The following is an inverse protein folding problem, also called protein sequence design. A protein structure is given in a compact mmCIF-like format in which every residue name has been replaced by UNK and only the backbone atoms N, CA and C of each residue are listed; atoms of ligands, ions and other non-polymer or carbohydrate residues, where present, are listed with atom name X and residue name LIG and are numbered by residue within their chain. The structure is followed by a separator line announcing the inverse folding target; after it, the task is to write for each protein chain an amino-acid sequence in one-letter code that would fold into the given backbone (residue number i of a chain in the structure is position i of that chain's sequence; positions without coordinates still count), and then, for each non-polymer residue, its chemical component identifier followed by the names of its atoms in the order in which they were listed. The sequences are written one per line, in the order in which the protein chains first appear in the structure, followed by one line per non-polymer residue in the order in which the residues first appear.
data_IF_242115545970
#
_entry.id   IF_242115545970
#
_cell.length_a   1.000
_cell.length_b   1.000
_cell.length_c   1.000
_cell.angle_alpha   90.00
_cell.angle_beta   90.00
_cell.angle_gamma   90.00
#
_symmetry.space_group_name_H-M   'P 1'
#
loop_
_entity.id
_entity.type
_entity.pdbx_description
1 polymer ?
#
# COMPACT_ATOMS: atom_id res chain seq x y z
N UNK A 1 -7.63 2.30 22.87
CA UNK A 1 -6.34 1.40 21.62
C UNK A 1 -7.02 0.52 20.71
N UNK A 2 -7.19 0.97 19.44
CA UNK A 2 -7.47 -0.42 18.47
C UNK A 2 -6.81 -1.25 18.47
N UNK A 3 -7.02 -2.12 18.95
CA UNK A 3 -5.72 -3.37 18.58
C UNK A 3 -5.24 -3.74 17.01
N UNK A 4 -5.54 -3.05 16.10
CA UNK A 4 -5.78 -2.99 14.60
C UNK A 4 -4.15 -2.24 14.18
N UNK A 5 -3.36 -3.29 13.16
CA UNK A 5 -2.45 -1.98 12.52
C UNK A 5 -2.79 -2.15 10.96
N UNK A 6 -3.09 -1.17 10.51
CA UNK A 6 -3.08 -0.29 9.31
C UNK A 6 -1.43 -0.45 8.44
N UNK A 7 -1.86 -1.10 7.14
CA UNK A 7 -0.87 -1.42 6.47
C UNK A 7 -0.56 -0.12 5.15
N UNK A 8 0.04 0.92 4.99
CA UNK A 8 0.41 1.61 4.28
C UNK A 8 0.26 1.45 2.70
N UNK A 9 0.07 0.34 2.28
CA UNK A 9 0.05 0.38 0.52
C UNK A 9 -1.06 -0.80 0.42
N UNK A 10 -2.40 -0.08 -0.25
CA UNK A 10 -3.42 -1.05 -1.08
C UNK A 10 -2.75 -0.88 -2.79
N UNK A 11 -4.06 -1.97 -2.53
CA UNK A 11 -4.94 -2.91 -1.97
C UNK A 11 -4.12 -3.65 -1.24
N UNK A 12 -4.78 -4.48 -0.37
CA UNK A 12 -3.87 -5.87 0.31
C UNK A 12 -3.98 -7.16 -0.31
N UNK A 13 -3.15 -7.89 -1.07
CA UNK A 13 -3.19 -9.52 -1.42
C UNK A 13 -3.17 -10.02 -0.29
N UNK A 14 -2.04 -10.01 0.67
CA UNK A 14 -1.75 -11.36 1.88
C UNK A 14 -0.38 -10.60 2.24
N UNK A 15 -0.50 -11.40 3.33
CA UNK A 15 0.39 -10.98 4.35
C UNK A 15 1.09 -12.32 4.75
N UNK A 16 2.25 -11.99 4.55
CA UNK A 16 3.42 -13.15 4.31
C UNK A 16 3.59 -13.72 5.59
N UNK A 17 4.73 -12.79 6.58
CA UNK A 17 4.49 -13.01 7.83
C UNK A 17 5.04 -11.63 9.07
N UNK A 18 4.44 -12.15 9.72
CA UNK A 18 4.49 -10.80 11.02
C UNK A 18 5.68 -11.39 11.83
N UNK A 19 6.78 -10.69 11.79
CA UNK A 19 8.06 -11.15 12.48
C UNK A 19 8.03 -9.72 14.19
N UNK A 20 8.60 -10.46 14.93
CA UNK A 20 8.61 -9.73 16.01
C UNK A 20 10.04 -10.04 16.71
N UNK A 21 10.80 -8.96 17.31
CA UNK A 21 11.86 -8.84 18.19
C UNK A 21 11.88 -9.40 19.81
N UNK A 22 11.39 -10.39 20.38
CA UNK A 22 11.82 -10.71 21.78
C UNK A 22 12.03 -9.73 22.36
N UNK A 23 11.84 -9.41 23.80
CA UNK A 23 12.17 -9.01 25.32
C UNK A 23 14.05 -9.32 25.26
N UNK A 24 14.04 -10.80 24.63
CA UNK A 24 15.79 -11.76 24.48
C UNK A 24 16.46 -11.01 23.72
N UNK A 25 16.01 -9.98 22.49
CA UNK A 25 16.40 -10.22 21.52
C UNK A 25 16.47 -10.86 20.38
N UNK A 26 15.29 -11.99 20.56
CA UNK A 26 15.65 -13.22 19.08
C UNK A 26 14.19 -12.72 18.54
N UNK A 27 14.85 -12.97 16.79
CA UNK A 27 13.75 -12.92 16.06
C UNK A 27 12.30 -14.03 16.25
N UNK A 28 11.19 -13.30 16.68
CA UNK A 28 10.17 -14.41 16.44
C UNK A 28 9.02 -14.26 15.52
N UNK A 29 8.69 -15.19 14.71
CA UNK A 29 7.70 -15.11 13.74
C UNK A 29 5.82 -15.44 14.73
N UNK A 30 5.21 -14.45 14.31
CA UNK A 30 3.81 -14.66 15.01
C UNK A 30 2.82 -15.32 14.37
N UNK A 31 2.61 -16.62 14.79
CA UNK A 31 1.64 -17.25 14.55
C UNK A 31 0.03 -16.64 13.86
N UNK A 32 -0.22 -17.36 12.66
CA UNK A 32 -1.40 -16.80 11.96
C UNK A 32 -2.81 -16.91 12.88
N UNK A 33 -2.37 -17.72 13.72
CA UNK A 33 -3.63 -18.26 14.55
C UNK A 33 -4.05 -17.08 15.90
N UNK A 34 -2.81 -16.11 15.91
CA UNK A 34 -2.89 -14.80 16.79
C UNK A 34 -3.46 -13.55 16.16
N UNK A 35 -3.71 -13.27 14.78
CA UNK A 35 -4.37 -12.42 14.24
C UNK A 35 -5.04 -13.14 13.14
N UNK A 36 -5.86 -11.57 12.47
CA UNK A 36 -6.75 -12.17 11.45
C UNK A 36 -6.60 -11.19 10.61
N UNK A 37 -6.35 -10.99 8.81
CA UNK A 37 -5.73 -10.24 8.17
C UNK A 37 -7.31 -9.69 7.16
N UNK A 38 -7.54 -8.68 7.21
CA UNK A 38 -8.68 -7.80 6.81
C UNK A 38 -8.13 -7.71 5.01
N UNK A 39 -8.53 -7.63 4.08
CA UNK A 39 -8.28 -7.42 2.91
C UNK A 39 -9.13 -6.81 2.18
N UNK A 40 -10.69 -6.46 2.95
CA UNK A 40 -11.38 -6.33 2.20
C UNK A 40 -11.68 -4.86 1.82
N UNK A 41 -10.74 -3.95 2.84
CA UNK A 41 -11.21 -2.34 3.23
C UNK A 41 -10.18 -2.29 1.63
N UNK A 42 -10.07 -0.79 1.63
CA UNK A 42 -9.30 -0.07 0.67
C UNK A 42 -7.91 -0.15 1.61
N UNK A 43 -7.76 0.05 3.22
CA UNK A 43 -6.34 -0.52 3.28
C UNK A 43 -6.50 -1.85 3.89
N UNK A 44 -5.34 -2.16 4.08
CA UNK A 44 -5.48 -3.56 4.65
C UNK A 44 -4.65 -3.38 6.26
N UNK A 45 -5.69 -4.77 6.76
CA UNK A 45 -5.59 -4.08 8.51
C UNK A 45 -5.54 -5.44 8.44
N UNK A 46 -4.51 -5.58 10.00
CA UNK A 46 -4.59 -6.71 10.70
C UNK A 46 -4.94 -6.84 12.05
N UNK A 47 -5.67 -7.84 12.33
CA UNK A 47 -6.85 -7.46 13.73
C UNK A 47 -6.32 -8.36 15.25
N UNK A 48 -5.72 -8.08 15.61
CA UNK A 48 -5.87 -9.56 16.73
C UNK A 48 -7.24 -10.42 17.15
N UNK A 49 -6.95 -11.85 16.99
CA UNK A 49 -8.20 -12.46 17.39
C UNK A 49 -8.24 -12.40 18.88
N UNK A 50 -9.38 -12.98 18.88
CA UNK A 50 -10.16 -12.18 20.22
C UNK A 50 -9.75 -13.61 21.42
N UNK A 51 -9.16 -12.74 22.45
CA UNK A 51 -8.69 -13.48 23.47
C UNK A 51 -6.69 -13.46 23.26
N UNK A 52 -6.54 -13.02 21.97
CA UNK A 52 -5.16 -12.62 21.88
C UNK A 52 -4.54 -11.28 22.64
N UNK A 53 -3.33 -11.43 22.92
CA UNK A 53 -2.87 -10.03 23.14
C UNK A 53 -1.48 -10.13 21.64
N UNK A 54 -0.90 -8.64 21.93
CA UNK A 54 0.46 -8.50 20.96
C UNK A 54 1.37 -8.93 21.86
N UNK A 55 2.45 -9.81 21.57
CA UNK A 55 3.81 -10.44 22.07
C UNK A 55 4.22 -9.25 22.85
N UNK A 56 4.94 -9.30 24.29
CA UNK A 56 5.77 -7.79 24.55
C UNK A 56 7.10 -7.78 23.37
N UNK A 57 7.76 -6.95 22.95
CA UNK A 57 8.57 -6.85 22.29
C UNK A 57 9.96 -6.17 22.99
N UNK A 58 10.93 -5.92 22.48
CA UNK A 58 11.92 -5.30 22.38
C UNK A 58 11.90 -3.84 22.11
N UNK A 59 11.94 -2.65 23.02
CA UNK A 59 11.64 -1.00 22.26
C UNK A 59 12.68 -0.57 21.61
N UNK A 60 13.22 -1.73 20.27
CA UNK A 60 14.25 -1.09 18.81
C UNK A 60 13.37 -0.55 17.67
N UNK A 61 13.75 0.21 17.01
CA UNK A 61 13.93 0.50 15.76
C UNK A 61 13.65 -0.58 14.64
N UNK A 62 12.60 -1.10 14.01
CA UNK A 62 12.18 -1.77 13.30
C UNK A 62 12.52 -3.33 13.82
N UNK A 63 11.67 -3.36 15.16
CA UNK A 63 11.38 -4.58 16.56
C UNK A 63 10.00 -5.49 15.60
N UNK A 64 9.72 -4.97 14.69
CA UNK A 64 8.21 -5.39 14.20
C UNK A 64 8.35 -5.07 12.53
N UNK A 65 8.39 -6.58 12.48
CA UNK A 65 8.33 -5.89 10.92
C UNK A 65 7.16 -7.23 9.87
N UNK A 66 6.31 -6.67 9.02
CA UNK A 66 5.53 -6.94 8.16
C UNK A 66 5.67 -7.59 6.89
N UNK A 67 5.98 -8.67 6.43
CA UNK A 67 5.75 -9.05 4.91
C UNK A 67 4.63 -9.22 4.59
N UNK A 68 4.09 -8.14 3.33
CA UNK A 68 3.35 -8.50 3.01
C UNK A 68 3.04 -8.16 1.11
N UNK A 69 2.11 -8.41 0.52
CA UNK A 69 1.82 -8.17 -0.92
C UNK A 69 0.40 -7.71 -1.12
N UNK A 70 0.70 -6.60 -1.52
CA UNK A 70 -0.15 -5.05 -2.04
C UNK A 70 0.32 -5.31 -3.46
N UNK A 71 -1.05 -4.48 -4.05
CA UNK A 71 -1.13 -4.18 -5.73
C UNK A 71 -2.28 -5.15 -5.55
N UNK A 72 -2.58 -4.45 -7.55
CA UNK A 72 -3.62 -5.37 -8.23
C UNK A 72 -3.54 -6.60 -8.37
N UNK A 73 -2.33 -7.18 -8.32
CA UNK A 73 -1.88 -9.10 -9.34
C UNK A 73 -1.48 -8.62 -10.13
N UNK A 74 -3.06 -9.08 -10.97
CA UNK A 74 -3.14 -8.76 -12.39
C UNK A 74 -3.93 -8.22 -13.13
N UNK A 75 -2.72 -7.68 -14.51
CA UNK A 75 -3.07 -6.56 -15.10
C UNK A 75 -4.51 -6.34 -15.59
N UNK A 76 -5.19 -7.21 -15.23
CA UNK A 76 -6.85 -7.09 -15.45
C UNK A 76 -7.30 -6.50 -14.60
N UNK A 77 -7.01 -6.63 -13.40
CA UNK A 77 -7.59 -6.57 -11.95
C UNK A 77 -7.09 -4.92 -11.83
N UNK A 78 -6.30 -4.15 -12.55
CA UNK A 78 -5.69 -2.83 -12.61
C UNK A 78 -6.91 -1.98 -12.64
N UNK A 79 -7.80 -0.70 -12.18
CA UNK A 79 -9.26 0.01 -12.90
C UNK A 79 -8.43 0.78 -14.00
N UNK A 80 -9.35 0.63 -15.25
CA UNK A 80 -9.71 1.50 -16.39
C UNK A 80 -9.21 2.76 -16.44
N UNK A 81 -9.53 3.97 -15.25
CA UNK A 81 -8.93 4.73 -15.02
C UNK A 81 -7.14 5.01 -14.47
N UNK A 82 -6.52 4.09 -13.93
CA UNK A 82 -5.35 4.12 -13.56
C UNK A 82 -4.42 3.82 -14.87
N UNK A 83 -5.55 2.65 -15.74
CA UNK A 83 -4.25 2.56 -17.20
C UNK A 83 -4.81 3.77 -17.73
N UNK A 84 -5.72 4.82 -18.33
CA UNK A 84 -6.03 5.52 -18.99
C UNK A 84 -4.81 6.83 -18.34
N UNK A 85 -4.72 6.79 -17.10
CA UNK A 85 -4.01 7.81 -16.83
C UNK A 85 -2.42 7.62 -17.40
N UNK A 86 -1.75 6.33 -16.52
CA UNK A 86 -0.81 5.87 -17.21
C UNK A 86 -0.65 5.98 -19.05
N UNK A 87 -1.56 5.71 -19.58
CA UNK A 87 -1.22 5.77 -21.34
C UNK A 87 -0.93 7.27 -21.75
N UNK A 88 -2.21 8.15 -21.01
CA UNK A 88 -1.82 9.56 -21.23
C UNK A 88 -0.40 10.03 -20.45
N UNK A 89 -0.54 9.72 -19.67
CA UNK A 89 1.53 10.16 -19.07
C UNK A 89 2.30 9.74 -19.58
N UNK A 90 2.38 8.84 -20.11
CA UNK A 90 3.76 7.74 -21.03
C UNK A 90 3.43 8.40 -22.61
N UNK A 91 2.16 8.68 -23.12
CA UNK A 91 1.85 9.52 -24.45
C UNK A 91 2.59 11.34 -24.36
N UNK A 92 2.58 11.53 -23.24
CA UNK A 92 2.99 12.92 -22.87
C UNK A 92 4.60 12.90 -22.82
N UNK A 93 5.23 12.29 -22.47
CA UNK A 93 6.62 12.19 -22.10
C UNK A 93 7.21 11.16 -23.65
N UNK A 94 6.22 10.79 -24.48
CA UNK A 94 6.94 10.16 -25.79
C UNK A 94 6.95 11.26 -26.57
N UNK A 95 6.06 12.28 -26.76
CA UNK A 95 6.04 13.85 -27.61
C UNK A 95 6.70 13.95 -27.14
N UNK A 96 6.86 14.35 -25.86
CA UNK A 96 7.77 15.65 -25.33
C UNK A 96 9.33 15.17 -24.67
N UNK A 97 10.21 14.46 -25.82
CA UNK A 97 11.27 13.82 -24.91
C UNK A 97 12.45 14.90 -24.68
N UNK A 98 11.92 16.51 -24.80
CA UNK A 98 13.40 17.33 -24.46
C UNK A 98 12.53 17.93 -23.00
N UNK A 99 13.70 17.84 -22.62
CA UNK A 99 13.54 19.04 -20.28
C UNK A 99 12.76 20.20 -20.96
N UNK A 100 12.92 20.82 -21.73
CA UNK A 100 12.41 22.27 -21.88
C UNK A 100 11.87 22.13 -23.26
N UNK A 101 10.68 22.79 -23.55
CA UNK A 101 9.54 22.72 -24.33
C UNK A 101 9.51 24.36 -24.71
N UNK A 102 10.08 25.03 -25.29
CA UNK A 102 9.96 26.51 -25.51
C UNK A 102 8.87 26.72 -26.56
N UNK A 103 7.60 27.94 -26.17
CA UNK A 103 6.30 28.37 -27.30
C UNK A 103 5.72 27.08 -27.15
N UNK A 104 4.92 26.69 -26.40
CA UNK A 104 3.93 25.95 -26.81
C UNK A 104 2.94 26.52 -26.13
N UNK A 105 1.83 26.62 -26.56
CA UNK A 105 -0.13 27.12 -25.98
C UNK A 105 -0.44 26.05 -25.67
N UNK A 106 -0.58 24.89 -24.57
CA UNK A 106 -1.30 23.84 -24.13
C UNK A 106 -2.14 24.03 -23.15
N UNK A 107 -3.80 24.10 -23.14
CA UNK A 107 -4.47 24.04 -22.70
C UNK A 107 -4.57 23.07 -21.97
N UNK A 108 -4.70 22.98 -20.42
CA UNK A 108 -5.13 21.94 -19.60
C UNK A 108 -6.51 21.31 -20.14
N UNK A 109 -6.62 20.20 -19.82
CA UNK A 109 -7.95 19.76 -19.71
C UNK A 109 -8.02 19.78 -18.79
N UNK A 110 -9.94 19.70 -18.69
CA UNK A 110 -10.08 19.74 -16.96
C UNK A 110 -9.84 18.68 -16.03
N UNK A 111 -9.02 18.90 -14.85
CA UNK A 111 -8.39 18.02 -14.04
C UNK A 111 -8.01 16.62 -14.23
N UNK A 112 -7.64 16.14 -14.89
CA UNK A 112 -7.38 14.34 -15.16
C UNK A 112 -6.79 14.00 -13.54
N UNK A 113 -5.96 15.05 -12.82
CA UNK A 113 -5.86 14.48 -11.24
C UNK A 113 -7.42 14.01 -10.82
N UNK A 114 -8.28 14.21 -10.66
CA UNK A 114 -9.94 13.73 -10.61
C UNK A 114 -9.84 12.56 -10.55
N UNK A 115 -9.27 11.58 -11.96
CA UNK A 115 -9.37 10.24 -12.32
C UNK A 115 -8.47 9.39 -11.22
N UNK A 116 -7.94 9.88 -10.84
CA UNK A 116 -7.12 8.94 -9.70
C UNK A 116 -7.47 9.29 -8.09
N UNK A 117 -8.95 10.13 -7.93
CA UNK A 117 -8.85 10.01 -6.46
C UNK A 117 -9.63 9.23 -6.00
N UNK A 118 -10.12 8.41 -6.85
CA UNK A 118 -11.17 7.02 -6.38
C UNK A 118 -9.77 6.41 -5.45
N UNK A 119 -8.43 6.06 -5.99
CA UNK A 119 -7.38 5.55 -5.57
C UNK A 119 -6.34 6.28 -4.51
N UNK A 120 -6.44 7.11 -4.16
CA UNK A 120 -5.96 8.19 -3.40
C UNK A 120 -6.39 7.99 -1.83
N UNK A 121 -5.54 6.81 -1.15
CA UNK A 121 -5.77 6.70 0.24
C UNK A 121 -4.79 8.03 0.77
N UNK A 122 -5.88 9.16 1.49
CA UNK A 122 -5.69 10.29 2.33
C UNK A 122 -4.48 10.20 2.76
N UNK A 123 -3.48 10.93 3.26
CA UNK A 123 -2.60 11.43 3.85
C UNK A 123 -2.61 12.68 4.87
#
# INVERSE_FOLDING_TARGET
DSDEIELPLPPLVSVATVKYIDPDGTLQTLSNTYYTVDTSGVLGRIYLNYGYSWPDIRVEPNAVRIEYVAGYGDASAVPEDVKSWMLLRIGDRYEHRESIVVGTIASKLPELGGLLLGDRVGF
#
